data_IF_706360220689
#
_entry.id   IF_706360220689
#
_cell.length_a   1.000
_cell.length_b   1.000
_cell.length_c   1.000
_cell.angle_alpha   90.00
_cell.angle_beta   90.00
_cell.angle_gamma   90.00
#
_symmetry.space_group_name_H-M   'P 1'
#
loop_
_entity.id
_entity.type
_entity.pdbx_description
1 polymer ?
#
# COMPACT_ATOMS: atom_id res chain seq x y z
N UNK A 1 10.17 4.67 -12.88
CA UNK A 1 9.91 3.95 -12.10
C UNK A 1 10.52 3.71 -11.26
N UNK A 2 10.48 3.60 -9.77
CA UNK A 2 11.10 3.37 -8.68
C UNK A 2 11.50 2.13 -8.88
N UNK A 3 13.03 1.83 -8.44
CA UNK A 3 13.19 0.17 -8.86
C UNK A 3 13.72 -0.19 -6.96
N UNK A 4 12.60 -0.10 -6.09
CA UNK A 4 13.05 -0.33 -4.80
C UNK A 4 12.83 -1.47 -4.31
N UNK A 5 13.44 -2.30 -3.55
CA UNK A 5 13.06 -3.78 -2.84
C UNK A 5 12.57 -3.24 -0.98
N UNK A 6 11.57 -3.43 -1.32
CA UNK A 6 10.95 -3.06 -0.36
C UNK A 6 10.68 -3.66 0.93
N UNK A 7 11.48 -4.94 0.99
CA UNK A 7 11.39 -6.13 1.96
C UNK A 7 10.82 -6.30 3.28
N UNK A 8 9.65 -5.69 3.70
CA UNK A 8 9.18 -5.32 4.50
C UNK A 8 9.31 -6.49 5.25
N UNK A 9 8.81 -5.96 6.74
CA UNK A 9 9.18 -7.30 8.24
C UNK A 9 7.93 -7.93 8.30
N UNK A 10 8.43 -9.26 8.36
CA UNK A 10 7.05 -10.36 8.35
C UNK A 10 7.25 -11.00 9.26
N UNK A 11 5.67 -10.98 10.69
CA UNK A 11 5.78 -11.72 11.70
C UNK A 11 5.82 -13.35 11.25
N UNK A 12 6.34 -13.55 12.41
CA UNK A 12 6.73 -15.06 12.69
C UNK A 12 5.52 -15.72 13.14
N UNK A 13 5.06 -17.01 13.14
CA UNK A 13 3.61 -17.54 13.72
C UNK A 13 4.17 -17.86 15.12
N UNK A 14 2.95 -17.77 15.90
CA UNK A 14 2.84 -17.64 17.26
C UNK A 14 3.79 -18.78 18.21
N UNK A 15 4.76 -17.77 18.98
CA UNK A 15 5.83 -19.09 19.67
C UNK A 15 5.78 -17.91 21.48
N UNK A 16 5.09 -18.65 22.07
CA UNK A 16 4.37 -17.88 23.19
C UNK A 16 5.59 -17.95 23.92
N UNK A 17 6.74 -18.83 24.23
CA UNK A 17 8.09 -18.52 24.84
C UNK A 17 8.62 -17.28 24.41
N UNK A 18 8.38 -16.81 23.37
CA UNK A 18 9.23 -15.18 22.80
C UNK A 18 8.18 -14.24 23.23
N UNK A 19 6.97 -14.27 23.28
CA UNK A 19 6.04 -13.16 23.40
C UNK A 19 5.89 -13.05 25.22
N UNK A 20 6.31 -14.10 25.57
CA UNK A 20 6.26 -13.97 27.02
C UNK A 20 8.02 -13.25 27.69
N UNK A 21 9.03 -13.87 27.20
CA UNK A 21 10.42 -13.03 27.14
C UNK A 21 10.17 -11.85 26.86
N UNK A 22 9.32 -11.49 25.77
CA UNK A 22 8.85 -9.92 25.13
C UNK A 22 8.48 -9.47 26.62
N UNK A 23 7.72 -9.65 27.01
CA UNK A 23 6.51 -9.22 28.41
C UNK A 23 6.92 -8.67 29.37
N UNK A 24 8.04 -10.04 29.89
CA UNK A 24 9.10 -10.02 31.23
C UNK A 24 9.74 -9.03 30.89
N UNK A 25 10.78 -8.66 29.74
CA UNK A 25 11.61 -7.85 29.24
C UNK A 25 11.15 -6.16 29.01
N UNK A 26 10.12 -5.52 28.95
CA UNK A 26 9.57 -4.67 28.43
C UNK A 26 8.24 -4.19 29.07
N UNK A 27 7.91 -4.74 30.20
CA UNK A 27 6.70 -5.03 31.17
C UNK A 27 5.17 -4.61 30.79
N UNK A 28 5.09 -4.74 29.06
CA UNK A 28 3.97 -4.57 28.10
C UNK A 28 3.99 -5.37 26.90
N UNK A 29 2.81 -5.34 25.95
CA UNK A 29 3.39 -6.08 24.28
C UNK A 29 2.25 -4.99 23.77
N UNK A 30 2.48 -4.36 22.34
CA UNK A 30 1.66 -4.03 21.23
C UNK A 30 1.00 -5.12 20.66
N UNK A 31 -0.37 -5.15 20.71
CA UNK A 31 -1.05 -6.09 19.92
C UNK A 31 -2.00 -5.22 19.24
N UNK A 32 -1.97 -5.34 17.71
CA UNK A 32 -2.94 -4.87 16.43
C UNK A 32 -3.55 -6.17 16.18
N UNK A 33 -4.66 -6.04 15.64
CA UNK A 33 -5.54 -6.57 14.35
C UNK A 33 -4.91 -6.81 12.93
N UNK A 34 -4.67 -8.18 13.46
CA UNK A 34 -3.58 -8.63 11.77
C UNK A 34 -4.99 -8.39 11.10
N UNK A 35 -5.27 -7.21 9.84
CA UNK A 35 -6.01 -6.49 8.87
C UNK A 35 -5.57 -8.08 7.20
N UNK A 36 -6.98 -8.66 6.46
CA UNK A 36 -6.87 -9.43 6.00
C UNK A 36 -7.14 -8.73 4.54
N UNK A 37 -6.13 -7.98 3.69
CA UNK A 37 -5.84 -7.42 2.17
C UNK A 37 -5.18 -7.84 1.85
N UNK A 38 -4.06 -6.23 0.93
CA UNK A 38 -3.14 -6.74 0.60
C UNK A 38 -2.58 -5.58 1.20
N UNK A 39 -0.96 -5.92 1.83
CA UNK A 39 -0.38 -5.33 2.04
C UNK A 39 0.51 -4.71 1.45
N UNK A 40 0.19 -2.98 1.45
CA UNK A 40 1.03 -2.00 0.40
C UNK A 40 1.92 -1.26 1.34
N UNK A 41 3.41 -0.85 0.33
CA UNK A 41 4.74 -0.19 0.67
C UNK A 41 4.40 0.70 -0.15
N UNK A 42 3.94 1.68 0.00
CA UNK A 42 3.58 3.29 -0.19
C UNK A 42 5.47 4.21 -0.46
N UNK A 43 5.69 4.07 -1.15
CA UNK A 43 6.85 4.98 -1.60
C UNK A 43 6.97 6.32 -1.88
N UNK A 44 7.45 7.14 -1.42
CA UNK A 44 7.40 8.50 -2.08
C UNK A 44 8.93 8.83 -1.79
N UNK A 45 9.70 9.20 -2.98
CA UNK A 45 10.63 10.05 -2.93
C UNK A 45 10.56 11.53 -2.91
N UNK A 46 11.89 12.19 -2.68
CA UNK A 46 12.14 13.56 -2.76
C UNK A 46 12.08 14.31 -3.87
N UNK A 47 11.27 13.63 -5.03
CA UNK A 47 11.11 14.17 -6.02
C UNK A 47 9.54 14.37 -6.11
N UNK A 48 9.14 14.11 -4.99
CA UNK A 48 7.48 14.06 -4.92
C UNK A 48 6.64 12.76 -6.21
N UNK A 49 7.39 11.69 -6.64
CA UNK A 49 7.12 10.81 -7.11
C UNK A 49 6.78 9.76 -5.73
N UNK A 50 5.13 8.98 -6.17
CA UNK A 50 4.69 8.34 -5.62
C UNK A 50 4.73 6.68 -6.50
N UNK A 51 5.12 5.63 -5.69
CA UNK A 51 5.02 4.10 -6.15
C UNK A 51 4.28 3.32 -4.97
N UNK A 52 2.99 2.75 -5.30
CA UNK A 52 1.84 1.72 -4.69
C UNK A 52 2.48 0.91 -5.10
N UNK A 53 3.59 0.23 -4.33
CA UNK A 53 3.79 -1.25 -4.28
C UNK A 53 3.25 -2.58 -3.64
N UNK A 54 3.46 -3.89 -3.91
CA UNK A 54 2.89 -4.61 -2.96
C UNK A 54 4.27 -5.10 -1.86
N UNK A 55 3.56 -5.90 -0.66
CA UNK A 55 4.98 -6.65 -0.16
C UNK A 55 6.15 -7.37 -0.62
N UNK A 56 5.77 -7.73 -2.52
CA UNK A 56 7.19 -7.92 -2.90
C UNK A 56 7.43 -7.20 -4.19
N UNK A 57 6.97 -6.27 -3.74
CA UNK A 57 7.74 -4.77 -4.76
C UNK A 57 7.67 -4.61 -5.93
N UNK A 58 6.42 -4.64 -6.42
CA UNK A 58 5.47 -5.02 -7.61
C UNK A 58 4.11 -3.87 -7.50
N UNK A 59 3.96 -2.89 -8.45
CA UNK A 59 3.13 -2.03 -8.14
C UNK A 59 1.41 -2.73 -8.69
N UNK A 60 0.70 -2.88 -7.82
CA UNK A 60 -0.69 -2.71 -7.55
C UNK A 60 -1.37 -2.91 -8.24
N UNK A 61 -1.87 -3.50 -9.39
CA UNK A 61 -2.53 -3.16 -10.65
C UNK A 61 -3.88 -1.93 -10.73
N UNK A 62 -4.43 -2.20 -9.57
CA UNK A 62 -5.74 -1.39 -9.23
C UNK A 62 -5.71 -0.08 -8.77
N UNK A 63 -4.11 0.29 -8.12
CA UNK A 63 -3.54 1.44 -7.98
C UNK A 63 -2.62 2.01 -8.78
N UNK A 64 -2.37 1.36 -9.35
CA UNK A 64 -1.58 2.08 -10.37
C UNK A 64 -1.44 3.48 -11.07
N UNK A 65 -2.75 4.17 -11.34
CA UNK A 65 -2.75 5.43 -11.28
C UNK A 65 -2.55 6.44 -10.46
N UNK A 66 -2.16 5.64 -8.84
CA UNK A 66 -1.84 6.92 -8.10
C UNK A 66 -0.02 6.85 -8.18
N UNK A 67 0.70 6.33 -8.89
CA UNK A 67 1.71 6.73 -8.84
C UNK A 67 2.73 7.48 -9.73
N UNK A 68 3.16 7.82 -10.20
CA UNK A 68 3.97 9.38 -10.47
C UNK A 68 4.09 10.71 -9.45
N UNK A 69 4.25 11.32 -10.22
CA UNK A 69 4.55 12.83 -9.49
C UNK A 69 3.09 13.47 -9.14
N UNK A 70 3.08 14.12 -7.68
CA UNK A 70 2.16 14.79 -7.68
C UNK A 70 2.59 15.81 -6.69
N UNK A 71 2.12 16.82 -7.00
CA UNK A 71 2.46 18.59 -6.02
C UNK A 71 2.18 18.39 -4.36
N UNK A 72 0.89 17.12 -4.22
CA UNK A 72 0.82 16.77 -2.84
C UNK A 72 1.90 16.78 -2.19
N UNK A 73 2.72 15.30 -3.04
CA UNK A 73 3.64 14.71 -1.85
C UNK A 73 4.66 15.94 -2.05
N UNK A 74 5.36 16.69 -3.13
CA UNK A 74 6.16 17.96 -2.55
C UNK A 74 6.20 18.77 -1.97
N UNK A 75 4.44 19.52 -1.22
CA UNK A 75 3.51 20.13 -0.22
C UNK A 75 4.05 19.21 0.97
N UNK A 76 4.12 17.86 1.17
CA UNK A 76 3.99 17.28 2.48
C UNK A 76 5.70 17.39 3.15
N UNK A 77 6.73 16.92 1.50
CA UNK A 77 7.54 16.84 2.31
C UNK A 77 8.42 18.10 2.69
N UNK A 78 7.93 19.28 2.05
CA UNK A 78 8.40 20.56 2.78
C UNK A 78 7.95 21.03 3.85
N UNK A 79 6.77 20.13 4.50
CA UNK A 79 5.99 20.56 5.98
C UNK A 79 6.96 20.52 6.76
N UNK A 80 6.95 21.70 7.85
CA UNK A 80 7.84 21.67 8.85
C UNK A 80 7.70 20.58 9.69
N UNK A 81 6.26 19.88 9.96
CA UNK A 81 5.72 18.92 10.90
C UNK A 81 6.31 17.44 10.01
N UNK A 82 6.67 17.13 8.53
CA UNK A 82 6.99 16.03 7.89
C UNK A 82 8.24 15.61 8.64
N UNK A 83 8.82 14.47 9.55
CA UNK A 83 10.30 14.24 9.77
C UNK A 83 11.22 13.32 8.28
N UNK A 84 10.62 13.33 7.47
CA UNK A 84 11.46 12.48 6.06
C UNK A 84 11.05 12.75 4.53
N UNK A 85 12.04 14.21 4.76
CA UNK A 85 12.48 15.31 3.87
C UNK A 85 13.18 14.54 2.31
N UNK A 86 13.37 13.93 2.85
CA UNK A 86 14.14 12.95 1.63
C UNK A 86 13.55 11.66 0.65
N UNK A 87 11.88 11.32 1.65
CA UNK A 87 11.57 10.28 1.02
C UNK A 87 11.33 9.08 2.29
N UNK A 88 10.42 8.40 2.03
CA UNK A 88 10.06 7.74 3.23
C UNK A 88 9.06 6.64 2.23
N UNK A 89 8.50 5.26 2.94
CA UNK A 89 7.81 4.03 3.02
C UNK A 89 6.97 4.70 3.71
N UNK A 90 5.43 4.18 3.80
CA UNK A 90 4.55 3.72 4.30
C UNK A 90 4.19 1.89 4.21
N UNK A 91 4.37 1.86 5.37
CA UNK A 91 3.74 0.10 5.70
C UNK A 91 2.71 -0.13 6.11
N UNK A 92 1.13 -0.70 5.52
CA UNK A 92 0.07 -0.93 5.60
C UNK A 92 -0.66 -1.89 4.77
N UNK A 93 -1.58 -2.12 5.51
CA UNK A 93 -2.92 -3.43 4.47
C UNK A 93 -3.97 -1.60 4.00
N UNK A 94 -3.93 -2.74 2.52
CA UNK A 94 -4.80 -1.93 1.54
C UNK A 94 -6.03 -2.82 1.55
N UNK A 95 -7.28 -2.38 1.72
CA UNK A 95 -8.58 -2.90 1.95
C UNK A 95 -9.39 -2.18 0.92
N UNK A 96 -11.07 -2.64 0.44
CA UNK A 96 -11.84 -1.78 -0.33
C UNK A 96 -12.99 -2.11 0.91
N UNK A 97 -13.20 -0.83 0.40
CA UNK A 97 -14.99 -0.52 1.54
C UNK A 97 -16.24 -1.41 0.66
N UNK A 98 -16.57 -2.04 1.37
CA UNK A 98 -18.28 -2.04 1.13
C UNK A 98 -18.19 -3.57 0.81
N UNK A 99 -17.02 -4.11 0.67
CA UNK A 99 -16.83 -5.79 0.26
C UNK A 99 -15.91 -6.56 1.52
N UNK A 100 -16.11 -8.22 1.53
CA UNK A 100 -15.30 -8.85 1.87
C UNK A 100 -13.96 -8.89 1.48
N UNK A 101 -13.11 -9.25 2.74
CA UNK A 101 -11.58 -8.98 2.18
C UNK A 101 -11.03 -9.83 0.90
N UNK A 102 -11.65 -11.05 0.38
CA UNK A 102 -11.50 -12.00 -0.99
C UNK A 102 -12.03 -10.72 -1.66
N UNK A 103 -12.65 -10.63 -1.79
CA UNK A 103 -13.12 -9.78 -3.31
C UNK A 103 -12.40 -8.42 -3.01
N UNK A 104 -12.26 -7.54 -2.04
CA UNK A 104 -11.33 -6.56 -1.79
C UNK A 104 -10.03 -6.92 -2.32
N UNK A 105 -8.91 -7.90 -2.05
CA UNK A 105 -7.90 -8.65 -2.45
C UNK A 105 -8.18 -8.68 -3.96
N UNK A 106 -9.14 -9.60 -4.38
CA UNK A 106 -8.93 -9.55 -5.63
C UNK A 106 -9.47 -8.26 -6.81
N UNK A 107 -9.99 -7.39 -6.02
CA UNK A 107 -10.34 -6.53 -6.78
C UNK A 107 -8.61 -5.21 -7.02
N UNK A 108 -8.20 -5.21 -5.77
CA UNK A 108 -6.87 -4.42 -6.16
C UNK A 108 -5.51 -5.11 -6.82
N UNK A 109 -5.68 -6.72 -7.03
CA UNK A 109 -5.17 -7.57 -8.25
C UNK A 109 -5.78 -7.27 -9.53
N UNK A 110 -6.72 -6.73 -9.40
CA UNK A 110 -7.77 -6.56 -10.97
C UNK A 110 -7.00 -5.42 -12.28
N UNK A 111 -6.67 -5.80 -13.19
CA UNK A 111 -6.29 -5.18 -14.25
C UNK A 111 -7.24 -4.60 -14.97
N UNK A 112 -8.05 -5.14 -15.33
CA UNK A 112 -9.03 -4.78 -16.40
C UNK A 112 -10.30 -4.53 -15.74
N UNK A 113 -11.11 -3.40 -15.95
CA UNK A 113 -12.26 -3.14 -15.87
C UNK A 113 -13.30 -4.09 -16.13
N UNK A 114 -14.45 -4.38 -15.49
CA UNK A 114 -15.59 -5.35 -15.79
C UNK A 114 -17.42 -4.20 -14.98
N UNK A 115 -17.92 -4.77 -15.32
CA UNK A 115 -19.58 -4.81 -15.48
C UNK A 115 -19.24 -4.66 -14.10
N UNK A 116 -19.09 -6.15 -13.20
CA UNK A 116 -18.96 -6.50 -11.73
C UNK A 116 -18.23 -5.16 -10.91
N UNK A 117 -17.34 -4.85 -11.10
CA UNK A 117 -16.35 -4.10 -10.77
C UNK A 117 -16.37 -2.52 -11.16
N UNK A 118 -17.03 -2.31 -12.20
CA UNK A 118 -17.27 -0.85 -12.29
C UNK A 118 -17.75 0.32 -11.37
N UNK A 119 -18.55 -0.27 -10.57
CA UNK A 119 -19.59 0.97 -9.48
C UNK A 119 -18.10 1.43 -8.20
N UNK A 120 -17.32 0.71 -8.32
CA UNK A 120 -15.97 0.87 -7.66
C UNK A 120 -14.68 1.18 -7.91
N UNK A 121 -15.10 1.80 -9.24
CA UNK A 121 -14.14 2.11 -10.56
C UNK A 121 -13.90 4.12 -10.36
N UNK A 122 -12.74 4.71 -10.60
CA UNK A 122 -12.76 6.02 -11.29
C UNK A 122 -13.22 6.15 -12.79
N UNK A 123 -14.24 4.96 -13.10
CA UNK A 123 -15.04 5.52 -14.30
C UNK A 123 -16.20 5.79 -14.21
N UNK A 124 -16.39 6.76 -14.77
CA UNK A 124 -18.55 7.66 -14.62
C UNK A 124 -19.20 7.09 -15.25
N UNK A 125 -18.80 6.03 -16.51
CA UNK A 125 -19.57 5.70 -17.60
C UNK A 125 -18.98 4.42 -18.09
N UNK A 126 -20.13 3.48 -18.39
CA UNK A 126 -19.60 1.64 -18.46
C UNK A 126 -20.08 1.96 -20.20
N UNK A 127 -18.92 1.06 -20.74
CA UNK A 127 -19.24 0.68 -22.21
C UNK A 127 -18.91 -0.64 -22.51
N UNK A 128 -19.96 -1.28 -23.31
CA UNK A 128 -20.20 -2.89 -23.58
C UNK A 128 -18.83 -3.00 -24.85
N UNK A 129 -18.11 -2.51 -25.31
CA UNK A 129 -17.16 -2.66 -26.02
C UNK A 129 -15.79 -2.88 -25.39
N UNK A 130 -15.52 -2.75 -24.26
CA UNK A 130 -14.54 -2.51 -23.12
C UNK A 130 -14.24 -3.98 -22.50
N UNK A 131 -15.67 -5.04 -22.75
CA UNK A 131 -15.64 -6.78 -22.78
C UNK A 131 -14.69 -7.00 -24.09
N UNK A 132 -14.53 -6.47 -24.96
CA UNK A 132 -13.71 -7.09 -25.82
C UNK A 132 -12.31 -7.27 -25.69
N UNK A 133 -11.62 -7.95 -25.50
CA UNK A 133 -10.07 -7.75 -25.76
C UNK A 133 -9.40 -6.76 -25.89
N UNK A 134 -9.77 -6.49 -27.25
CA UNK A 134 -9.03 -5.10 -27.71
C UNK A 134 -9.21 -4.19 -27.35
N UNK A 135 -10.46 -3.95 -26.24
CA UNK A 135 -10.77 -2.44 -26.34
C UNK A 135 -11.15 -2.47 -24.46
N UNK A 136 -10.14 -3.42 -24.03
CA UNK A 136 -10.36 -3.49 -22.53
C UNK A 136 -9.82 -1.76 -21.97
N UNK A 137 -10.27 -1.73 -21.08
CA UNK A 137 -10.09 -0.41 -20.25
C UNK A 137 -9.51 -1.13 -18.98
N UNK A 138 -8.40 -0.40 -18.39
CA UNK A 138 -7.73 -0.61 -17.35
C UNK A 138 -8.73 -0.25 -15.87
N UNK A 139 -9.08 -1.32 -15.00
CA UNK A 139 -9.46 -1.03 -13.79
C UNK A 139 -8.43 0.11 -12.94
N UNK A 140 -9.29 1.05 -12.34
CA UNK A 140 -8.26 1.88 -11.78
C UNK A 140 -9.76 2.00 -10.55
N UNK A 141 -8.92 1.60 -9.21
CA UNK A 141 -10.16 1.56 -7.76
C UNK A 141 -9.99 3.04 -7.31
N UNK A 142 -11.18 3.70 -6.97
CA UNK A 142 -11.60 4.96 -6.46
C UNK A 142 -10.90 4.91 -5.59
N UNK A 143 -10.16 6.14 -5.30
CA UNK A 143 -9.42 6.24 -3.87
C UNK A 143 -10.64 6.77 -2.61
N UNK A 144 -11.66 6.53 -3.11
CA UNK A 144 -12.83 6.82 -2.30
C UNK A 144 -13.18 5.44 -1.56
N UNK A 145 -12.75 4.60 -2.44
CA UNK A 145 -13.16 3.36 -2.01
C UNK A 145 -12.21 2.33 -1.20
N UNK A 146 -11.21 2.75 -0.84
CA UNK A 146 -9.78 2.29 -0.78
C UNK A 146 -9.68 2.83 0.95
N UNK A 147 -9.33 1.72 1.80
CA UNK A 147 -8.89 1.78 3.28
C UNK A 147 -7.69 1.38 3.44
N UNK A 148 -7.25 2.33 4.14
CA UNK A 148 -5.22 2.38 4.49
C UNK A 148 -5.60 2.06 5.92
N UNK A 149 -4.84 1.05 6.26
CA UNK A 149 -4.43 0.69 7.89
C UNK A 149 -3.00 0.93 8.13
N UNK A 150 -2.34 1.57 8.27
CA UNK A 150 -0.93 2.07 8.60
C UNK A 150 -0.63 1.81 9.94
N UNK A 151 0.98 0.80 9.73
CA UNK A 151 1.47 -0.20 10.88
C UNK A 151 2.88 0.76 11.22
N UNK A 152 3.32 0.79 9.95
CA UNK A 152 5.05 1.73 10.31
C UNK A 152 5.12 3.16 9.05
N UNK A 153 5.86 3.10 9.16
CA UNK A 153 7.11 4.48 8.41
C UNK A 153 8.27 4.71 8.40
N UNK A 154 8.92 4.30 7.30
CA UNK A 154 10.39 4.19 7.46
C UNK A 154 10.82 5.28 6.40
N UNK A 155 12.44 5.82 6.82
CA UNK A 155 12.77 6.35 5.68
C UNK A 155 13.03 5.63 4.24
N UNK A 156 13.64 6.47 3.36
CA UNK A 156 13.29 5.73 1.95
C UNK A 156 14.94 5.33 2.20
N UNK A 157 15.86 6.32 2.33
CA UNK A 157 17.70 5.61 2.45
C UNK A 157 17.52 4.09 2.84
N UNK A 158 16.77 4.23 4.55
CA UNK A 158 17.21 2.90 5.03
C UNK A 158 16.35 1.48 3.80
N UNK A 159 15.19 1.85 3.53
CA UNK A 159 14.60 0.96 2.67
C UNK A 159 15.57 0.73 1.35
N UNK A 160 16.47 1.67 0.82
CA UNK A 160 17.22 1.49 -0.44
C UNK A 160 18.56 0.30 0.04
N UNK A 161 18.68 0.76 1.31
CA UNK A 161 20.10 0.42 2.20
C UNK A 161 19.81 -1.47 2.25
N UNK A 162 18.40 -1.34 2.64
CA UNK A 162 18.37 -2.79 3.55
C UNK A 162 18.40 -2.65 4.99
N UNK A 163 19.11 -1.82 5.14
CA UNK A 163 19.04 -1.94 6.76
C UNK A 163 18.31 -1.72 7.69
N UNK A 164 18.35 -2.40 9.11
CA UNK A 164 16.76 -2.44 9.86
C UNK A 164 16.68 -1.02 10.45
N UNK A 165 15.09 -0.52 10.69
CA UNK A 165 14.96 0.76 11.08
C UNK A 165 14.70 0.36 12.50
N UNK A 166 15.92 1.06 12.98
CA UNK A 166 15.56 0.81 15.01
C UNK A 166 14.88 2.12 14.87
N UNK A 167 13.92 1.60 15.87
CA UNK A 167 13.03 3.23 16.11
C UNK A 167 13.29 2.97 18.06
#
# INVERSE_FOLDING_TARGET
>A
MMNIKTNPFKAVSFVRSAIEKALETSGYLIADTKHDGVRGNICVDNTANAAWLSRVSKTIPALEHLNGFDQRWNKLLKDDRWIFPDGFMLDGELMVKGVDFNTGSGLLRTVWLKQSNFTLSTCEYWHDEWKKKANRQPFHLDPYNLKVVLYDIIPLDIIESGDDYNV
#
